data_IF_466027099340
#
_entry.id   IF_466027099340
#
_cell.length_a   1.000
_cell.length_b   1.000
_cell.length_c   1.000
_cell.angle_alpha   90.00
_cell.angle_beta   90.00
_cell.angle_gamma   90.00
#
_symmetry.space_group_name_H-M   'P 1'
#
loop_
_entity.id
_entity.type
_entity.pdbx_description
1 polymer ?
#
# COMPACT_ATOMS: atom_id res chain seq x y z
N UNK A 1 23.49 -0.35 -19.84
CA UNK A 1 23.75 -0.23 -18.24
C UNK A 1 21.71 -0.64 -17.93
N UNK A 2 22.15 -2.10 -17.04
CA UNK A 2 21.29 -2.62 -16.14
C UNK A 2 20.65 -1.38 -14.88
N UNK A 3 20.00 -0.66 -14.86
CA UNK A 3 19.42 0.20 -13.98
C UNK A 3 18.80 -0.53 -13.06
N UNK A 4 19.05 -0.99 -12.16
CA UNK A 4 18.52 -1.53 -10.78
C UNK A 4 17.93 -0.50 -10.06
N UNK A 5 16.66 0.00 -10.49
CA UNK A 5 15.68 1.19 -9.65
C UNK A 5 15.60 0.56 -8.66
N UNK A 6 16.34 1.46 -7.48
CA UNK A 6 15.84 1.00 -6.03
C UNK A 6 14.79 1.20 -5.45
N UNK A 7 13.90 0.62 -5.07
CA UNK A 7 12.73 0.74 -4.48
C UNK A 7 13.26 1.65 -2.95
N UNK A 8 12.36 2.70 -3.14
CA UNK A 8 12.85 3.80 -2.07
C UNK A 8 11.68 3.60 -0.69
N UNK A 9 11.04 2.70 -0.35
CA UNK A 9 9.75 2.27 0.07
C UNK A 9 10.81 1.12 1.26
N UNK A 10 10.50 1.27 1.94
CA UNK A 10 10.56 0.42 3.20
C UNK A 10 9.52 -0.37 3.20
N UNK A 11 9.83 -2.12 2.68
CA UNK A 11 8.55 -3.29 2.71
C UNK A 11 7.23 -2.63 1.94
N UNK A 12 7.36 -2.26 1.02
CA UNK A 12 6.75 -2.11 -0.28
C UNK A 12 5.58 -3.10 -0.99
N UNK A 13 6.13 -4.28 -0.63
CA UNK A 13 5.51 -5.56 -1.07
C UNK A 13 4.82 -6.05 0.27
N UNK A 14 4.99 -5.56 1.10
CA UNK A 14 4.32 -6.08 2.39
C UNK A 14 4.86 -7.35 3.20
N UNK A 15 6.07 -7.92 2.48
CA UNK A 15 6.28 -9.40 3.05
C UNK A 15 6.97 -9.91 4.28
N UNK A 16 7.01 -8.96 4.98
CA UNK A 16 7.55 -8.83 6.53
C UNK A 16 6.43 -9.26 6.97
N UNK A 17 5.03 -9.25 5.95
CA UNK A 17 3.84 -9.84 7.30
C UNK A 17 3.22 -8.75 8.04
N UNK A 18 3.73 -7.51 8.27
CA UNK A 18 3.83 -6.24 9.04
C UNK A 18 2.98 -5.18 8.80
N UNK A 19 2.80 -4.07 8.59
CA UNK A 19 2.71 -3.29 8.46
C UNK A 19 3.99 -1.90 8.83
N UNK A 20 5.44 -2.67 8.81
CA UNK A 20 6.70 -2.20 8.73
C UNK A 20 6.78 -1.09 8.04
N UNK A 21 7.46 0.24 8.82
CA UNK A 21 7.43 1.21 7.75
C UNK A 21 6.76 2.35 7.40
N UNK A 22 5.18 1.61 7.44
CA UNK A 22 3.79 2.86 7.52
C UNK A 22 3.35 3.12 8.79
N UNK A 23 2.34 4.44 8.39
CA UNK A 23 1.69 5.05 9.25
C UNK A 23 0.25 4.94 8.40
N UNK A 24 -0.73 4.96 9.57
CA UNK A 24 -1.96 4.03 9.66
C UNK A 24 -3.00 5.19 10.31
N UNK A 25 -3.78 4.94 9.27
CA UNK A 25 -5.23 5.68 10.37
C UNK A 25 -6.27 5.20 10.13
N UNK A 26 -7.62 5.18 10.98
CA UNK A 26 -9.11 4.19 10.40
C UNK A 26 -9.19 3.10 10.65
N UNK A 27 -7.95 2.47 10.36
CA UNK A 27 -8.47 0.79 10.34
C UNK A 27 -8.95 -0.21 11.25
N UNK A 28 -9.97 -0.21 12.17
CA UNK A 28 -10.67 -0.24 13.27
C UNK A 28 -11.92 -0.48 12.73
N UNK A 29 -12.26 -0.36 11.44
CA UNK A 29 -13.53 -0.45 11.26
C UNK A 29 -14.51 -1.35 10.29
N UNK A 30 -13.73 -2.43 9.89
CA UNK A 30 -14.11 -3.52 9.44
C UNK A 30 -13.58 -4.61 9.79
N UNK A 31 -13.49 -6.21 9.39
CA UNK A 31 -12.81 -7.58 9.54
C UNK A 31 -11.52 -7.72 8.74
N UNK A 32 -11.69 -6.61 7.63
CA UNK A 32 -10.33 -6.64 7.00
C UNK A 32 -9.67 -4.70 6.29
N UNK A 33 -10.01 -3.93 7.25
CA UNK A 33 -9.87 -3.07 8.16
C UNK A 33 -8.17 -3.03 7.83
N UNK A 34 -7.15 -2.41 6.97
CA UNK A 34 -5.81 -2.46 7.18
C UNK A 34 -5.24 -3.60 7.56
N UNK A 35 -5.52 -4.85 7.29
CA UNK A 35 -5.10 -6.16 7.20
C UNK A 35 -3.93 -6.33 6.38
N UNK A 36 -3.02 -7.37 6.76
CA UNK A 36 -1.38 -7.81 5.93
C UNK A 36 -1.90 -9.39 6.10
N UNK A 37 -2.34 -10.20 4.79
CA UNK A 37 -2.86 -11.64 5.01
C UNK A 37 -1.75 -12.58 4.20
N UNK A 38 -1.74 -13.56 4.07
CA UNK A 38 -1.15 -14.09 3.25
C UNK A 38 -2.43 -14.66 2.43
N UNK A 39 -2.40 -14.49 1.13
CA UNK A 39 -3.91 -14.41 0.30
C UNK A 39 -2.91 -15.03 -1.25
N UNK A 40 -4.10 -15.15 -2.19
CA UNK A 40 -4.10 -15.21 -3.86
C UNK A 40 -3.71 -13.67 -4.47
N UNK A 41 -4.16 -12.63 -3.37
CA UNK A 41 -4.41 -11.37 -4.23
C UNK A 41 -2.92 -10.77 -4.25
N UNK A 42 -2.20 -11.28 -3.71
CA UNK A 42 -0.34 -10.78 -3.40
C UNK A 42 0.47 -11.16 -5.02
N UNK A 43 0.50 -10.46 -5.42
CA UNK A 43 1.23 -9.62 -7.05
C UNK A 43 2.40 -10.68 -6.93
N UNK A 44 2.62 -10.64 -6.42
CA UNK A 44 4.39 -11.44 -6.27
C UNK A 44 4.52 -11.71 -4.55
N UNK A 45 5.30 -12.83 -4.34
CA UNK A 45 5.28 -12.87 -2.68
C UNK A 45 4.06 -13.45 -1.81
N UNK A 46 4.00 -14.18 -0.70
CA UNK A 46 3.12 -14.56 -0.03
C UNK A 46 2.23 -13.72 0.86
N UNK A 47 2.41 -12.47 1.14
CA UNK A 47 1.38 -11.20 1.70
C UNK A 47 0.95 -10.28 0.87
N UNK A 48 -0.51 -9.49 0.92
CA UNK A 48 -0.52 -8.41 0.65
C UNK A 48 -1.52 -7.57 1.43
N UNK A 49 -1.33 -6.00 1.00
CA UNK A 49 -2.51 -5.46 2.15
C UNK A 49 -3.59 -5.56 1.38
N UNK A 50 -4.66 -5.71 2.55
CA UNK A 50 -6.35 -5.81 2.37
C UNK A 50 -6.96 -4.89 3.47
N UNK A 51 -8.00 -4.00 2.32
CA UNK A 51 -8.76 -3.49 3.37
C UNK A 51 -9.88 -3.22 2.50
N UNK A 52 -11.05 -2.96 3.33
CA UNK A 52 -12.59 -3.10 3.62
C UNK A 52 -12.94 -2.26 4.20
N UNK A 53 -12.74 -1.11 4.48
CA UNK A 53 -13.29 0.14 5.76
C UNK A 53 -14.32 0.34 5.63
N UNK A 54 -15.52 0.49 6.41
CA UNK A 54 -16.95 1.20 6.29
C UNK A 54 -17.18 1.15 7.47
N UNK A 55 -17.78 2.64 7.58
CA UNK A 55 -18.10 3.38 6.59
C UNK A 55 -17.04 4.54 5.89
N UNK A 56 -16.08 4.46 6.69
CA UNK A 56 -15.16 5.98 6.49
C UNK A 56 -13.94 5.12 5.74
N UNK A 57 -13.31 5.71 4.50
CA UNK A 57 -11.53 5.60 4.55
C UNK A 57 -10.44 4.93 5.29
N UNK A 58 -9.82 3.72 5.42
CA UNK A 58 -8.78 4.03 5.90
C UNK A 58 -7.54 4.34 5.16
N UNK A 59 -6.35 4.66 5.41
CA UNK A 59 -5.63 5.21 5.33
C UNK A 59 -3.99 4.77 5.51
N UNK A 60 -3.14 4.60 4.85
CA UNK A 60 -1.99 4.34 4.19
C UNK A 60 -0.60 5.09 4.11
N UNK A 61 0.05 5.38 4.85
CA UNK A 61 1.32 6.11 4.31
C UNK A 61 2.64 5.95 4.90
N UNK A 62 3.87 6.33 3.92
CA UNK A 62 5.29 6.36 4.48
C UNK A 62 5.74 7.75 3.99
N UNK A 63 6.76 8.14 4.88
CA UNK A 63 7.86 9.00 3.95
C UNK A 63 8.59 8.81 3.66
N UNK A 64 9.33 8.73 2.41
CA UNK A 64 10.89 8.25 2.12
C UNK A 64 11.37 9.80 1.46
N UNK A 65 13.00 9.79 1.44
CA UNK A 65 13.28 11.11 1.35
C UNK A 65 13.40 10.63 -0.73
N UNK A 66 13.31 12.03 -1.32
CA UNK A 66 13.87 12.07 -2.44
C UNK A 66 15.17 13.30 -2.67
N UNK A 67 15.46 13.59 -3.71
CA UNK A 67 16.35 14.10 -4.00
C UNK A 67 15.81 15.31 -5.07
N UNK A 68 16.31 16.39 -4.70
CA UNK A 68 15.84 17.73 -5.53
C UNK A 68 16.27 17.32 -6.97
N UNK A 69 15.36 17.53 -8.12
CA UNK A 69 15.25 17.48 -9.37
C UNK A 69 15.31 15.77 -10.31
N UNK A 70 15.21 15.45 -9.05
CA UNK A 70 15.10 13.58 -9.73
C UNK A 70 14.12 13.39 -9.66
N UNK A 71 13.90 12.59 -10.72
CA UNK A 71 12.54 11.84 -11.35
C UNK A 71 12.08 10.46 -10.62
N UNK A 72 10.95 10.42 -10.80
CA UNK A 72 10.68 9.09 -9.81
C UNK A 72 9.18 8.18 -10.41
N UNK A 73 9.68 6.99 -10.32
CA UNK A 73 8.61 6.48 -10.60
C UNK A 73 7.60 5.83 -9.52
N UNK A 74 6.19 5.99 -9.41
CA UNK A 74 5.21 5.16 -8.57
C UNK A 74 4.59 4.40 -9.10
N UNK A 75 4.47 3.08 -8.75
CA UNK A 75 3.89 1.92 -9.26
C UNK A 75 3.44 1.25 -8.26
N UNK A 76 2.11 0.46 -8.17
CA UNK A 76 0.89 -0.63 -7.46
C UNK A 76 0.37 -1.32 -8.32
N UNK A 77 0.00 -2.51 -7.88
CA UNK A 77 -0.94 -3.41 -7.87
C UNK A 77 -2.42 -2.98 -7.61
N UNK A 78 -3.10 -3.05 -7.31
CA UNK A 78 -4.88 -3.18 -6.84
C UNK A 78 -5.67 -3.92 -7.58
N UNK A 79 -6.30 -4.72 -6.54
CA UNK A 79 -7.46 -5.58 -7.00
C UNK A 79 -8.93 -5.06 -6.33
N UNK A 80 -9.42 -4.34 -6.78
CA UNK A 80 -11.07 -3.91 -6.07
C UNK A 80 -12.07 -4.38 -6.60
N UNK A 81 -12.11 -5.68 -5.95
CA UNK A 81 -13.27 -6.55 -5.84
C UNK A 81 -14.21 -6.39 -4.77
N UNK A 82 -14.26 -5.25 -4.09
CA UNK A 82 -15.53 -5.07 -3.29
C UNK A 82 -16.86 -4.63 -4.08
N UNK A 83 -18.27 -4.87 -3.16
CA UNK A 83 -19.13 -3.84 -3.90
C UNK A 83 -19.68 -2.39 -3.89
N UNK A 84 -20.18 -1.65 -4.55
CA UNK A 84 -19.97 -0.41 -4.49
C UNK A 84 -20.76 -0.09 -3.47
N UNK A 85 -20.39 1.06 -3.07
CA UNK A 85 -19.70 2.23 -2.99
C UNK A 85 -18.32 1.74 -2.76
N UNK A 86 -17.45 1.43 -3.55
CA UNK A 86 -15.52 1.15 -3.41
C UNK A 86 -14.82 2.37 -4.22
N UNK A 87 -13.87 2.30 -3.46
CA UNK A 87 -13.02 3.41 -4.00
C UNK A 87 -11.58 3.32 -3.53
N UNK A 88 -10.75 4.06 -4.13
CA UNK A 88 -9.30 4.24 -4.11
C UNK A 88 -8.75 5.25 -4.63
N UNK A 89 -7.43 5.96 -3.43
CA UNK A 89 -7.36 7.19 -4.21
C UNK A 89 -5.52 7.18 -3.12
N UNK A 90 -4.77 7.56 -4.43
CA UNK A 90 -3.24 7.74 -4.07
C UNK A 90 -2.80 8.98 -4.30
N UNK A 91 -2.31 9.60 -3.27
CA UNK A 91 -1.82 10.47 -3.62
C UNK A 91 0.00 10.76 -3.38
N UNK A 92 1.04 11.44 -3.98
CA UNK A 92 2.23 11.66 -3.64
C UNK A 92 2.40 13.42 -3.69
N UNK A 93 3.27 13.23 -2.72
CA UNK A 93 3.93 14.62 -2.25
C UNK A 93 2.67 15.49 -1.56
N UNK A 94 2.67 17.02 -1.19
CA UNK A 94 1.88 17.65 -0.28
C UNK A 94 0.86 18.07 -1.59
#
# INVERSE_FOLDING_TARGET
>A
MNNTSTNLLVNGDFETGQLTGYSVCNMNSSRLSGSILPNQCARNGMYSFIDGSSPSPDYLWQKFTTIPQQQYQISFWLINSGPPPNSFKATIGP
#
